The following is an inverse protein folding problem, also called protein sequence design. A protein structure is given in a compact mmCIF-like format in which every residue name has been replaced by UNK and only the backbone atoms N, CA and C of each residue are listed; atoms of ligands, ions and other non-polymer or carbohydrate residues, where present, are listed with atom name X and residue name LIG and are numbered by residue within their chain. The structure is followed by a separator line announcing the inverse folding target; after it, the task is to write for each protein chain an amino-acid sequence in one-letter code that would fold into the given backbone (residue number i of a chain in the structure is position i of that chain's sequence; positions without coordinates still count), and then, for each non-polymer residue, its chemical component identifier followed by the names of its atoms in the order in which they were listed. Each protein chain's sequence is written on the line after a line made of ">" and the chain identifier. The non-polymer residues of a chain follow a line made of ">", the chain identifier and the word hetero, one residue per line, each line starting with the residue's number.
data_IF_846616765528
#
_entry.id   IF_846616765528
#
_cell.length_a   1.000
_cell.length_b   1.000
_cell.length_c   1.000
_cell.angle_alpha   90.00
_cell.angle_beta   90.00
_cell.angle_gamma   90.00
#
_symmetry.space_group_name_H-M   'P 1'
#
loop_
_entity.id
_entity.type
_entity.pdbx_description
1 polymer ?
#
# COMPACT_ATOMS: atom_id res chain seq x y z
N UNK A 1 -35.94 -33.58 60.57
CA UNK A 1 -36.62 -33.94 58.67
C UNK A 1 -37.23 -32.24 58.63
N UNK A 2 -36.25 -31.17 58.96
CA UNK A 2 -37.31 -29.76 58.16
C UNK A 2 -36.47 -28.62 57.46
N UNK A 3 -35.46 -29.63 56.96
CA UNK A 3 -34.62 -28.84 56.51
C UNK A 3 -34.30 -28.84 55.00
N UNK A 4 -34.68 -29.85 54.25
CA UNK A 4 -34.40 -30.53 52.73
C UNK A 4 -35.63 -29.82 51.82
N UNK A 5 -36.62 -28.87 52.32
CA UNK A 5 -38.00 -28.22 51.93
C UNK A 5 -36.96 -26.71 50.93
N UNK A 6 -36.09 -26.03 52.29
CA UNK A 6 -35.50 -25.00 51.49
C UNK A 6 -34.43 -25.27 50.51
N UNK A 7 -33.54 -26.15 50.58
CA UNK A 7 -33.01 -26.29 49.17
C UNK A 7 -33.67 -26.58 48.20
N UNK A 8 -34.92 -27.41 47.84
CA UNK A 8 -35.58 -27.41 46.99
C UNK A 8 -35.90 -26.11 46.28
N UNK A 9 -36.62 -25.30 47.01
CA UNK A 9 -37.10 -24.09 46.89
C UNK A 9 -35.82 -23.37 45.83
N UNK A 10 -34.78 -23.23 46.51
CA UNK A 10 -33.78 -22.50 46.06
C UNK A 10 -33.06 -23.20 44.66
N UNK A 11 -32.88 -24.47 44.32
CA UNK A 11 -32.88 -25.18 43.66
C UNK A 11 -33.56 -24.60 42.05
N UNK A 12 -34.97 -24.60 42.64
CA UNK A 12 -35.76 -23.95 41.23
C UNK A 12 -36.22 -22.66 40.93
N UNK A 13 -35.51 -21.94 41.96
CA UNK A 13 -34.86 -20.16 41.38
C UNK A 13 -33.71 -20.81 40.53
N UNK A 14 -33.00 -21.34 40.68
CA UNK A 14 -31.52 -21.87 39.77
C UNK A 14 -31.60 -22.20 38.45
N UNK A 15 -32.53 -23.46 38.49
CA UNK A 15 -32.62 -23.73 37.52
C UNK A 15 -33.76 -23.33 36.16
N UNK A 16 -34.33 -22.03 36.31
CA UNK A 16 -35.45 -21.21 35.71
C UNK A 16 -34.21 -19.97 35.12
N UNK A 17 -32.76 -19.69 34.99
CA UNK A 17 -32.12 -19.20 33.90
C UNK A 17 -32.28 -19.88 32.66
N UNK A 18 -32.97 -19.21 31.86
CA UNK A 18 -32.45 -19.33 30.41
C UNK A 18 -31.07 -19.35 29.46
N UNK A 19 -30.53 -20.89 29.53
CA UNK A 19 -29.49 -20.82 28.62
C UNK A 19 -29.56 -19.79 27.45
N UNK A 20 -28.98 -18.80 27.90
CA UNK A 20 -28.63 -18.08 27.05
C UNK A 20 -27.82 -18.48 25.55
N UNK A 21 -29.32 -18.34 24.33
CA UNK A 21 -29.00 -18.65 22.63
C UNK A 21 -27.56 -18.34 22.70
N UNK A 22 -26.54 -18.94 22.37
CA UNK A 22 -25.36 -18.66 21.67
C UNK A 22 -25.17 -18.00 20.25
N UNK A 23 -24.95 -16.63 20.06
CA UNK A 23 -25.60 -15.69 18.95
C UNK A 23 -24.40 -16.30 18.16
N UNK A 24 -24.84 -17.03 17.39
CA UNK A 24 -24.58 -17.31 15.98
C UNK A 24 -24.09 -16.03 15.47
N UNK A 25 -22.73 -15.70 15.79
CA UNK A 25 -21.54 -14.70 14.87
C UNK A 25 -21.86 -14.97 13.24
N UNK A 26 -23.03 -14.19 13.18
CA UNK A 26 -23.06 -14.36 11.37
C UNK A 26 -21.80 -13.59 11.17
N UNK A 27 -20.85 -14.43 10.13
CA UNK A 27 -19.78 -14.41 9.73
C UNK A 27 -20.10 -13.48 8.86
N UNK A 28 -19.74 -11.90 9.28
CA UNK A 28 -19.53 -10.46 8.31
C UNK A 28 -18.83 -10.98 7.13
N UNK A 29 -19.72 -10.63 6.03
CA UNK A 29 -19.31 -11.03 4.62
C UNK A 29 -18.10 -9.73 4.69
N UNK A 30 -16.83 -10.09 4.65
CA UNK A 30 -15.79 -9.40 4.39
C UNK A 30 -15.83 -9.06 2.88
N UNK A 31 -15.67 -7.77 2.75
CA UNK A 31 -15.27 -7.23 0.99
C UNK A 31 -14.02 -7.56 0.94
N UNK A 32 -13.48 -8.21 -0.27
CA UNK A 32 -12.60 -8.27 -0.93
C UNK A 32 -12.20 -7.33 -1.80
N UNK A 33 -10.66 -6.64 -1.67
CA UNK A 33 -10.89 -5.29 -2.68
C UNK A 33 -9.13 -6.16 -3.58
N UNK A 34 -9.66 -6.47 -4.62
CA UNK A 34 -8.83 -7.38 -5.64
C UNK A 34 -8.13 -5.76 -6.13
N UNK A 35 -6.99 -4.91 -6.24
CA UNK A 35 -6.07 -4.05 -6.63
C UNK A 35 -5.60 -4.94 -8.09
N UNK A 36 -6.07 -4.07 -9.02
CA UNK A 36 -4.99 -5.05 -10.19
C UNK A 36 -3.37 -4.62 -10.18
N UNK A 37 -2.80 -5.83 -10.53
CA UNK A 37 -1.07 -5.76 -10.42
C UNK A 37 -0.62 -4.51 -11.05
N UNK A 38 -1.28 -3.96 -12.31
CA UNK A 38 -0.52 -2.39 -12.97
C UNK A 38 -1.73 -1.79 -11.92
N UNK A 39 -2.44 -1.97 -11.49
CA UNK A 39 -2.72 -0.48 -10.89
C UNK A 39 -2.38 -0.21 -9.70
N UNK A 40 -1.23 -1.32 -9.50
CA UNK A 40 0.16 -1.23 -7.98
C UNK A 40 0.87 -0.56 -8.03
N UNK A 41 1.52 -1.42 -9.83
CA UNK A 41 2.45 -0.55 -10.35
C UNK A 41 3.07 0.97 -10.85
N UNK A 42 1.41 1.38 -11.11
CA UNK A 42 1.17 2.71 -11.26
C UNK A 42 1.43 3.64 -10.42
N UNK A 43 0.78 2.83 -8.98
CA UNK A 43 0.94 3.88 -8.08
C UNK A 43 2.55 3.83 -7.35
N UNK A 44 2.91 2.77 -7.61
CA UNK A 44 4.67 2.69 -7.27
C UNK A 44 5.51 3.96 -8.07
N UNK A 45 4.98 3.57 -9.16
CA UNK A 45 6.03 4.66 -10.68
C UNK A 45 5.31 5.71 -9.96
N UNK A 46 4.61 6.43 -9.99
CA UNK A 46 3.86 7.62 -9.29
C UNK A 46 4.65 8.00 -8.04
N UNK A 47 4.47 7.27 -7.24
CA UNK A 47 5.69 7.73 -5.71
C UNK A 47 7.06 7.98 -5.82
N UNK A 48 7.72 7.11 -6.88
CA UNK A 48 8.86 7.34 -7.52
C UNK A 48 9.46 7.91 -8.12
N UNK A 49 8.17 8.31 -8.98
CA UNK A 49 8.68 9.99 -9.83
C UNK A 49 8.65 11.23 -8.77
N UNK A 50 7.65 11.05 -7.92
CA UNK A 50 6.90 12.21 -7.49
C UNK A 50 8.72 12.43 -6.08
N UNK A 51 8.56 11.10 -5.57
CA UNK A 51 9.99 11.19 -4.61
C UNK A 51 11.51 11.72 -5.48
N UNK A 52 11.43 11.74 -6.31
CA UNK A 52 13.08 11.84 -7.55
C UNK A 52 12.77 13.40 -7.44
N UNK A 53 14.12 13.47 -7.00
CA UNK A 53 15.35 14.56 -7.20
C UNK A 53 14.90 15.43 -8.46
N UNK A 54 14.17 17.10 -8.22
CA UNK A 54 14.31 17.71 -9.42
C UNK A 54 15.59 18.00 -10.06
N UNK A 55 17.08 17.98 -9.35
CA UNK A 55 17.85 17.93 -10.29
C UNK A 55 18.31 16.56 -9.59
N UNK A 56 18.72 15.52 -10.77
CA UNK A 56 20.12 14.59 -10.95
C UNK A 56 21.18 14.57 -10.26
N UNK A 57 21.83 15.08 -9.58
CA UNK A 57 22.74 15.92 -9.04
C UNK A 57 24.25 14.81 -9.96
N UNK A 58 24.09 13.27 -9.50
CA UNK A 58 25.36 12.84 -10.00
C UNK A 58 25.53 12.70 -11.22
N UNK A 59 24.62 13.27 -12.41
CA UNK A 59 24.94 12.68 -13.88
C UNK A 59 25.33 14.21 -13.82
N UNK A 60 24.97 15.68 -13.07
CA UNK A 60 25.34 16.99 -13.82
C UNK A 60 26.54 16.87 -13.26
N UNK A 61 27.20 15.99 -12.01
CA UNK A 61 28.57 15.88 -11.67
C UNK A 61 29.17 14.78 -12.66
N UNK A 62 29.18 13.91 -13.20
CA UNK A 62 29.78 13.48 -14.17
C UNK A 62 29.90 13.77 -15.70
N UNK A 63 29.08 14.82 -15.65
CA UNK A 63 29.15 15.44 -17.10
C UNK A 63 30.17 16.84 -16.48
N UNK A 64 29.76 17.14 -15.72
CA UNK A 64 31.13 18.30 -15.17
C UNK A 64 32.81 18.06 -14.94
N UNK A 65 32.80 16.48 -14.71
CA UNK A 65 33.68 15.97 -14.85
C UNK A 65 34.43 15.72 -16.28
N UNK A 66 33.64 15.00 -16.79
CA UNK A 66 33.66 14.69 -18.34
C UNK A 66 34.32 15.93 -19.04
N UNK A 67 33.17 17.08 -18.95
CA UNK A 67 34.20 18.65 -19.20
C UNK A 67 35.24 19.25 -18.84
N UNK A 68 35.72 18.37 -17.58
CA UNK A 68 37.22 19.13 -16.85
C UNK A 68 38.34 18.22 -17.62
N UNK A 69 37.64 16.86 -18.06
CA UNK A 69 38.67 15.96 -18.46
C UNK A 69 38.95 16.25 -19.97
N UNK A 70 37.85 17.47 -20.74
CA UNK A 70 38.09 17.40 -21.92
C UNK A 70 37.51 15.93 -22.85
N UNK A 71 37.14 15.48 -22.25
CA UNK A 71 36.09 14.24 -22.56
C UNK A 71 35.11 14.41 -23.52
N UNK A 72 34.08 15.30 -22.96
CA UNK A 72 32.54 15.71 -23.27
C UNK A 72 32.24 16.33 -25.02
N UNK A 73 32.96 15.28 -25.65
CA UNK A 73 32.41 15.87 -26.87
C UNK A 73 30.86 15.24 -27.80
N UNK A 74 30.32 16.78 -28.19
CA UNK A 74 28.90 16.34 -28.37
C UNK A 74 29.14 16.12 -29.78
N UNK A 75 28.40 15.32 -31.05
CA UNK A 75 28.53 15.30 -32.29
C UNK A 75 26.87 15.89 -32.89
N UNK A 76 27.78 16.30 -34.27
CA UNK A 76 26.37 17.57 -34.75
C UNK A 76 25.35 16.69 -34.99
N UNK A 77 25.22 15.52 -35.28
CA UNK A 77 23.96 14.51 -35.23
C UNK A 77 23.37 14.53 -34.39
N UNK A 78 24.43 14.59 -33.19
CA UNK A 78 23.69 14.23 -31.62
C UNK A 78 22.42 15.57 -31.29
N UNK A 79 23.60 16.79 -31.95
CA UNK A 79 22.41 18.09 -31.56
C UNK A 79 21.40 17.93 -32.69
N UNK A 80 21.13 17.76 -33.96
CA UNK A 80 20.31 17.81 -35.17
C UNK A 80 19.18 16.71 -34.67
N UNK A 81 19.60 15.67 -33.47
CA UNK A 81 18.66 14.83 -33.55
C UNK A 81 17.81 15.23 -32.31
N UNK A 82 18.64 16.01 -31.75
CA UNK A 82 17.41 16.62 -30.14
C UNK A 82 16.95 17.75 -30.68
N UNK A 83 17.39 18.54 -31.50
CA UNK A 83 16.57 19.71 -32.17
C UNK A 83 15.20 18.98 -32.70
N UNK A 84 15.26 17.93 -33.72
CA UNK A 84 14.17 17.20 -34.57
C UNK A 84 13.41 16.71 -33.15
N UNK A 85 13.48 15.80 -32.68
CA UNK A 85 13.42 15.39 -31.47
C UNK A 85 11.91 15.75 -30.74
N UNK A 86 12.63 17.47 -30.41
CA UNK A 86 12.10 18.47 -30.49
C UNK A 86 10.97 18.85 -30.88
N UNK A 87 10.97 19.05 -32.12
CA UNK A 87 10.46 20.31 -33.14
C UNK A 87 8.95 19.01 -33.56
N UNK A 88 9.69 18.00 -33.72
CA UNK A 88 8.74 16.92 -34.09
C UNK A 88 8.11 16.09 -33.54
N UNK A 89 8.17 15.70 -32.15
CA UNK A 89 7.92 14.80 -30.89
C UNK A 89 7.13 15.49 -30.61
#
# INVERSE_FOLDING_TARGET
>A
MRVDAYMQVSQLYKANKPKGTAKKTTATATDSLEISEFGKDYQIAKKVAAESPDVRADKVKDIMERMKAGTYNVSIEDVAAKMADRILG
#
